data_IF_380199777213
#
_entry.id   IF_380199777213
#
_cell.length_a   1.000
_cell.length_b   1.000
_cell.length_c   1.000
_cell.angle_alpha   90.00
_cell.angle_beta   90.00
_cell.angle_gamma   90.00
#
_symmetry.space_group_name_H-M   'P 1'
#
loop_
_entity.id
_entity.type
_entity.pdbx_description
1 polymer ?
#
# COMPACT_ATOMS: atom_id res chain seq x y z
N UNK A 1 -4.25 26.13 0.13
CA UNK A 1 -5.45 25.88 1.53
C UNK A 1 -4.98 23.81 2.05
N UNK A 2 -4.15 23.68 2.76
CA UNK A 2 -4.38 22.73 3.33
C UNK A 2 -5.50 22.58 4.26
N UNK A 3 -6.72 21.80 4.04
CA UNK A 3 -7.69 21.87 4.22
C UNK A 3 -7.37 21.09 5.81
N UNK A 4 -8.81 20.65 6.78
CA UNK A 4 -8.52 19.62 8.23
C UNK A 4 -8.04 18.79 7.93
N UNK A 5 -6.87 18.00 7.40
CA UNK A 5 -6.29 16.62 7.13
C UNK A 5 -6.25 15.81 8.23
N UNK A 6 -5.84 16.80 8.99
CA UNK A 6 -5.50 16.22 10.73
C UNK A 6 -7.11 15.54 11.42
N UNK A 7 -8.32 16.21 11.10
CA UNK A 7 -9.45 15.29 11.44
C UNK A 7 -9.65 14.05 11.50
N UNK A 8 -9.11 13.67 10.55
CA UNK A 8 -9.18 11.78 9.90
C UNK A 8 -8.53 10.93 11.08
N UNK A 9 -7.42 11.89 11.87
CA UNK A 9 -6.53 10.72 12.68
C UNK A 9 -7.53 10.85 14.55
N UNK A 10 -8.04 11.78 14.56
CA UNK A 10 -8.96 11.78 15.82
C UNK A 10 -9.68 11.29 15.85
N UNK A 11 -10.79 10.87 14.62
CA UNK A 11 -11.73 10.23 14.56
C UNK A 11 -11.51 8.37 14.57
N UNK A 12 -10.63 8.29 14.15
CA UNK A 12 -9.65 6.59 13.98
C UNK A 12 -9.27 6.91 15.37
N UNK A 13 -8.20 7.61 15.98
CA UNK A 13 -7.51 7.35 17.34
C UNK A 13 -8.53 7.24 18.12
N UNK A 14 -10.10 8.24 18.41
CA UNK A 14 -11.34 7.61 19.17
C UNK A 14 -12.02 6.08 18.99
N UNK A 15 -12.21 5.88 17.71
CA UNK A 15 -12.71 4.17 17.30
C UNK A 15 -11.64 3.33 17.92
N UNK A 16 -10.29 3.63 17.50
CA UNK A 16 -9.30 2.45 17.95
C UNK A 16 -9.59 2.02 19.66
N UNK A 17 -9.29 3.55 20.52
CA UNK A 17 -9.44 3.87 21.84
C UNK A 17 -10.62 2.86 22.64
N UNK A 18 -11.92 2.76 21.46
CA UNK A 18 -13.16 2.21 21.71
C UNK A 18 -12.69 0.50 21.89
N UNK A 19 -12.60 0.25 20.61
CA UNK A 19 -11.89 -1.29 20.34
C UNK A 19 -10.92 -1.76 20.93
N UNK A 20 -9.85 -0.98 21.39
CA UNK A 20 -8.90 -1.63 22.64
C UNK A 20 -9.35 -1.90 23.82
N UNK A 21 -10.44 -1.28 24.11
CA UNK A 21 -11.23 -0.63 25.51
C UNK A 21 -12.39 -2.10 25.53
N UNK A 22 -12.77 -2.67 24.59
CA UNK A 22 -13.62 -3.81 24.31
C UNK A 22 -12.62 -5.00 24.25
N UNK A 23 -11.26 -5.00 23.66
CA UNK A 23 -10.50 -5.91 23.18
C UNK A 23 -10.05 -6.15 25.05
N UNK A 24 -9.41 -5.01 26.14
CA UNK A 24 -8.78 -5.21 26.81
C UNK A 24 -9.49 -6.39 27.83
N UNK A 25 -11.19 -5.96 28.07
CA UNK A 25 -11.70 -6.79 28.46
C UNK A 25 -11.92 -8.10 28.43
N UNK A 26 -11.16 -8.66 27.32
CA UNK A 26 -10.74 -10.14 27.18
C UNK A 26 -9.70 -10.76 28.38
N UNK A 27 -10.24 -11.79 29.25
CA UNK A 27 -8.73 -12.33 29.56
C UNK A 27 -7.20 -12.10 29.26
N UNK A 28 -6.63 -11.59 29.98
CA UNK A 28 -5.35 -12.58 29.78
C UNK A 28 -4.49 -13.66 28.90
N UNK A 29 -5.09 -14.75 29.21
CA UNK A 29 -5.30 -15.60 28.41
C UNK A 29 -6.23 -16.39 28.11
N UNK A 30 -6.75 -16.68 27.26
CA UNK A 30 -7.75 -17.70 26.64
C UNK A 30 -7.95 -18.99 27.28
N UNK A 31 -8.64 -19.20 27.61
CA UNK A 31 -8.37 -21.18 28.43
C UNK A 31 -8.38 -22.41 27.73
N UNK A 32 -8.67 -21.90 25.85
CA UNK A 32 -8.06 -22.68 24.99
C UNK A 32 -6.54 -22.25 24.65
N UNK A 33 -5.88 -21.63 25.05
CA UNK A 33 -3.99 -21.28 24.99
C UNK A 33 -3.48 -21.83 25.82
N UNK A 34 -4.25 -21.55 27.26
CA UNK A 34 -3.39 -22.28 28.45
C UNK A 34 -3.73 -23.61 28.49
N UNK A 35 -4.47 -24.85 27.77
CA UNK A 35 -4.61 -26.17 27.77
C UNK A 35 -3.91 -26.60 26.45
N UNK A 36 -3.77 -25.08 25.57
CA UNK A 36 -2.46 -25.88 24.32
C UNK A 36 -1.22 -25.95 24.88
N UNK A 37 -1.06 -25.21 25.33
CA UNK A 37 0.16 -24.79 26.41
C UNK A 37 0.76 -25.67 27.30
N UNK A 38 -0.11 -26.55 28.36
CA UNK A 38 -0.06 -27.97 28.86
C UNK A 38 -0.18 -28.80 27.94
N UNK A 39 -0.88 -29.13 27.02
CA UNK A 39 -0.67 -30.05 25.89
C UNK A 39 0.80 -30.03 24.85
N UNK A 40 1.58 -29.22 24.79
CA UNK A 40 2.35 -29.14 24.08
C UNK A 40 3.57 -29.28 24.93
N UNK A 41 3.49 -28.98 26.46
CA UNK A 41 4.33 -29.50 27.42
C UNK A 41 4.35 -30.97 27.59
N UNK A 42 3.67 -31.71 27.63
CA UNK A 42 3.01 -32.86 27.61
C UNK A 42 3.13 -33.84 26.45
N UNK A 43 3.76 -33.54 25.27
CA UNK A 43 4.15 -33.55 23.97
C UNK A 43 5.62 -33.80 23.94
N UNK A 44 6.02 -32.62 24.98
CA UNK A 44 7.98 -32.79 24.47
C UNK A 44 8.17 -33.43 26.03
N UNK A 45 7.43 -33.80 27.01
CA UNK A 45 8.26 -34.66 27.80
C UNK A 45 7.60 -36.11 27.33
N UNK A 46 7.13 -36.68 26.66
CA UNK A 46 7.04 -37.74 25.87
C UNK A 46 7.79 -38.33 24.74
N UNK A 47 8.72 -37.27 23.88
CA UNK A 47 9.63 -37.28 22.75
C UNK A 47 10.57 -37.79 23.72
N UNK A 48 10.80 -37.43 24.91
CA UNK A 48 12.54 -37.85 25.63
C UNK A 48 12.86 -39.09 26.06
N UNK A 49 11.63 -40.00 26.03
CA UNK A 49 11.82 -41.55 26.52
C UNK A 49 12.72 -42.54 25.71
N UNK A 50 13.02 -41.81 23.75
CA UNK A 50 13.56 -42.74 23.19
C UNK A 50 14.72 -42.45 22.37
N UNK A 51 15.64 -41.54 23.38
CA UNK A 51 16.88 -41.51 22.30
C UNK A 51 17.79 -41.31 23.42
N UNK A 52 18.98 -41.85 23.25
CA UNK A 52 20.63 -41.70 23.98
C UNK A 52 20.90 -40.64 23.96
N UNK A 53 21.60 -39.88 25.25
CA UNK A 53 22.59 -38.92 25.99
C UNK A 53 22.95 -37.34 25.09
N UNK A 54 22.19 -36.48 25.55
CA UNK A 54 22.99 -35.20 25.70
C UNK A 54 22.66 -34.67 27.15
N UNK A 55 23.06 -34.48 28.06
CA UNK A 55 22.92 -33.76 29.03
C UNK A 55 22.98 -32.45 29.03
N UNK A 56 21.57 -32.02 28.68
CA UNK A 56 21.02 -30.74 28.51
C UNK A 56 20.49 -30.00 29.47
N UNK A 57 20.68 -29.55 30.48
CA UNK A 57 19.90 -29.12 31.75
C UNK A 57 18.77 -28.11 31.44
N UNK A 58 17.96 -29.28 31.37
CA UNK A 58 16.25 -29.12 31.38
C UNK A 58 15.94 -28.54 32.51
N UNK A 59 16.71 -27.16 33.11
CA UNK A 59 15.83 -27.24 34.45
C UNK A 59 14.61 -26.25 33.95
N UNK A 60 14.01 -26.74 34.73
CA UNK A 60 12.22 -27.04 35.07
C UNK A 60 11.73 -26.08 35.00
N UNK A 61 11.75 -25.10 34.68
CA UNK A 61 11.43 -23.37 35.14
C UNK A 61 10.41 -23.20 33.24
N UNK A 62 9.63 -22.54 32.98
CA UNK A 62 9.21 -21.85 32.03
C UNK A 62 10.38 -20.76 31.99
N UNK A 63 11.48 -20.89 31.43
CA UNK A 63 12.39 -19.68 31.39
C UNK A 63 11.60 -18.32 31.18
N UNK A 64 11.58 -17.52 31.78
CA UNK A 64 11.55 -16.16 31.01
C UNK A 64 11.67 -15.43 30.06
N UNK A 65 10.98 -15.11 29.06
CA UNK A 65 11.39 -14.80 27.60
C UNK A 65 12.60 -14.05 28.16
N UNK A 66 13.87 -14.47 28.11
CA UNK A 66 14.45 -13.45 27.54
C UNK A 66 15.50 -12.74 26.49
N UNK A 67 15.47 -11.69 26.75
CA UNK A 67 16.25 -10.76 25.21
C UNK A 67 17.54 -11.73 24.82
N UNK A 68 18.17 -12.22 25.53
CA UNK A 68 19.40 -13.21 25.16
C UNK A 68 18.92 -14.12 23.99
N UNK A 69 18.25 -14.96 24.59
CA UNK A 69 17.69 -16.04 23.79
C UNK A 69 16.40 -15.63 22.07
N UNK A 70 15.83 -14.25 22.76
CA UNK A 70 15.41 -13.54 21.85
C UNK A 70 16.02 -13.15 20.44
N UNK A 71 17.40 -12.85 21.17
CA UNK A 71 18.59 -12.27 20.45
C UNK A 71 19.53 -13.69 19.36
N UNK A 72 19.64 -14.54 20.29
CA UNK A 72 19.80 -15.79 20.01
C UNK A 72 19.35 -16.54 18.71
N UNK A 73 17.85 -16.53 18.83
CA UNK A 73 16.78 -16.99 17.98
C UNK A 73 16.81 -16.04 16.70
N UNK A 74 16.94 -14.65 16.68
CA UNK A 74 17.15 -13.84 15.76
C UNK A 74 18.26 -13.94 14.77
N UNK A 75 19.33 -13.90 15.65
CA UNK A 75 20.64 -14.20 14.85
C UNK A 75 20.97 -16.27 14.05
N UNK A 76 20.18 -16.78 14.96
CA UNK A 76 19.73 -17.97 13.85
C UNK A 76 19.31 -18.45 12.58
N UNK A 77 17.92 -17.41 12.42
CA UNK A 77 16.92 -17.05 11.53
C UNK A 77 17.62 -16.35 10.59
N UNK A 78 18.63 -15.03 10.81
CA UNK A 78 19.60 -14.87 10.16
C UNK A 78 20.36 -15.27 9.18
N UNK A 79 20.74 -16.23 10.10
CA UNK A 79 22.03 -17.25 9.31
C UNK A 79 21.20 -18.43 8.01
N UNK A 80 20.21 -18.69 8.16
CA UNK A 80 19.39 -19.15 7.45
C UNK A 80 19.10 -18.45 5.90
N UNK A 81 20.05 -18.86 5.09
CA UNK A 81 20.38 -18.65 3.97
C UNK A 81 18.56 -18.10 2.79
N UNK A 82 18.15 -19.62 2.97
CA UNK A 82 16.76 -19.57 2.96
C UNK A 82 15.82 -18.51 2.66
N UNK A 83 15.99 -18.03 4.40
CA UNK A 83 14.69 -16.74 4.78
C UNK A 83 15.40 -15.89 4.37
N UNK A 84 16.84 -15.68 4.71
CA UNK A 84 17.19 -14.01 4.49
C UNK A 84 17.15 -13.93 2.45
N UNK A 85 17.09 -15.38 1.51
CA UNK A 85 16.82 -14.75 0.34
C UNK A 85 15.42 -14.44 -0.02
N UNK A 86 14.65 -14.89 0.90
CA UNK A 86 12.93 -14.83 0.59
C UNK A 86 13.02 -12.83 1.54
N UNK A 87 13.17 -12.92 2.31
CA UNK A 87 13.59 -11.61 2.70
C UNK A 87 14.24 -10.96 2.13
N UNK A 88 15.06 -10.48 1.33
CA UNK A 88 15.82 -9.48 0.77
C UNK A 88 14.82 -9.24 -0.51
N UNK A 89 14.58 -10.60 -1.08
CA UNK A 89 13.40 -10.48 -2.55
C UNK A 89 12.13 -9.85 -1.94
N UNK A 90 11.32 -9.70 -1.01
CA UNK A 90 10.74 -9.32 -0.19
C UNK A 90 10.70 -7.74 -0.15
N UNK A 91 11.81 -6.90 0.18
CA UNK A 91 12.45 -5.82 -0.04
C UNK A 91 12.36 -5.07 -1.14
N UNK A 92 13.14 -5.77 -1.90
CA UNK A 92 13.01 -5.08 -3.54
C UNK A 92 11.72 -5.00 -3.90
N UNK A 93 10.54 -6.12 -3.34
CA UNK A 93 9.48 -5.86 -4.76
C UNK A 93 8.90 -4.52 -3.33
N UNK A 94 9.15 -4.80 -2.27
CA UNK A 94 8.16 -3.38 -1.57
C UNK A 94 9.11 -2.17 -1.54
N UNK A 95 10.44 -1.79 -2.44
CA UNK A 95 10.75 -1.12 -2.33
C UNK A 95 10.34 -0.29 -4.26
N UNK A 96 10.13 -1.46 -4.54
CA UNK A 96 9.44 -1.17 -6.55
C UNK A 96 7.92 -1.01 -6.36
N UNK A 97 7.28 -1.31 -5.63
CA UNK A 97 6.10 -1.07 -5.54
C UNK A 97 5.45 -0.29 -4.64
N UNK A 98 5.83 0.30 -3.29
CA UNK A 98 5.87 1.38 -2.66
C UNK A 98 5.65 2.97 -3.27
N UNK A 99 6.31 3.70 -4.08
CA UNK A 99 6.15 4.59 -5.03
C UNK A 99 5.07 4.54 -5.41
N UNK A 100 4.40 3.48 -6.09
CA UNK A 100 3.06 3.49 -6.99
C UNK A 100 2.38 3.91 -6.22
N UNK A 101 2.07 2.83 -5.02
CA UNK A 101 0.78 3.28 -4.31
C UNK A 101 1.05 3.90 -3.58
N UNK A 102 1.71 5.00 -3.44
CA UNK A 102 2.41 6.64 -2.46
C UNK A 102 1.53 7.39 -3.64
N UNK A 103 1.82 7.28 -4.70
CA UNK A 103 1.97 8.19 -5.70
C UNK A 103 0.65 7.82 -6.55
N UNK A 104 -0.22 6.55 -6.22
CA UNK A 104 -1.39 6.36 -7.59
C UNK A 104 -2.53 7.31 -7.22
N UNK A 105 -2.79 8.06 -5.98
CA UNK A 105 -4.05 9.30 -5.98
C UNK A 105 -3.41 10.72 -6.87
N UNK A 106 -2.46 10.89 -6.37
CA UNK A 106 -1.90 11.96 -6.90
C UNK A 106 -1.76 11.43 -8.41
N UNK A 107 -1.00 10.44 -8.92
CA UNK A 107 -1.21 10.23 -10.96
C UNK A 107 -2.65 10.30 -11.26
N UNK A 108 -3.64 9.70 -10.34
CA UNK A 108 -5.02 10.46 -11.43
C UNK A 108 -5.59 11.37 -11.04
N UNK A 109 -5.08 12.23 -9.52
CA UNK A 109 -5.58 13.46 -9.70
C UNK A 109 -4.91 14.14 -10.95
N UNK A 110 -3.73 14.14 -11.60
CA UNK A 110 -2.89 14.76 -12.45
C UNK A 110 -3.62 14.55 -13.58
N UNK A 111 -3.31 13.16 -14.20
CA UNK A 111 -3.48 12.42 -15.52
C UNK A 111 -4.80 12.32 -15.57
N UNK A 112 -5.87 12.67 -15.10
CA UNK A 112 -7.79 12.46 -15.26
C UNK A 112 -8.37 13.71 -14.80
N UNK A 113 -7.36 14.64 -14.24
CA UNK A 113 -8.17 16.05 -14.23
C UNK A 113 -9.19 16.00 -12.52
N UNK A 114 -9.19 14.59 -12.08
CA UNK A 114 -10.27 14.53 -10.86
C UNK A 114 -9.91 14.98 -9.81
N UNK A 115 -10.62 15.52 -8.66
CA UNK A 115 -10.68 16.13 -7.15
C UNK A 115 -10.02 14.99 -6.36
N UNK A 116 -9.26 15.61 -5.59
CA UNK A 116 -7.82 15.02 -4.92
C UNK A 116 -9.24 13.94 -4.11
N UNK A 117 -10.05 14.19 -3.70
CA UNK A 117 -10.43 13.49 -2.87
C UNK A 117 -11.25 12.21 -3.67
N UNK A 118 -11.80 12.37 -4.34
CA UNK A 118 -12.71 11.31 -5.27
C UNK A 118 -11.48 10.41 -5.87
N UNK A 119 -9.88 10.96 -6.18
CA UNK A 119 -8.65 9.91 -6.61
C UNK A 119 -8.44 9.19 -5.44
N UNK A 120 -7.93 10.12 -4.23
CA UNK A 120 -8.09 9.02 -3.01
C UNK A 120 -8.67 7.91 -2.60
N UNK A 121 -10.36 8.40 -2.74
CA UNK A 121 -11.49 7.06 -2.10
C UNK A 121 -11.41 5.75 -3.17
N UNK A 122 -10.63 6.68 -5.01
CA UNK A 122 -11.10 5.32 -5.54
C UNK A 122 -9.43 4.18 -5.50
N UNK A 123 -8.31 5.23 -5.28
CA UNK A 123 -7.12 4.22 -5.11
C UNK A 123 -7.20 3.92 -3.48
N UNK A 124 -7.91 4.30 -2.52
CA UNK A 124 -8.06 3.43 -1.11
C UNK A 124 -9.22 2.63 -1.26
N UNK A 125 -10.20 2.45 -1.54
CA UNK A 125 -11.61 1.45 -1.92
C UNK A 125 -10.81 -0.12 -2.63
N UNK A 126 -10.71 0.75 -4.08
CA UNK A 126 -10.07 -0.32 -4.67
C UNK A 126 -8.81 -1.16 -4.46
N UNK A 127 -7.83 -0.69 -3.80
CA UNK A 127 -6.40 -1.17 -3.11
C UNK A 127 -7.06 -2.16 -2.30
N UNK A 128 -8.46 -1.80 -1.19
CA UNK A 128 -8.75 -2.50 -0.03
C UNK A 128 -9.45 -3.23 -0.28
N UNK A 129 -10.13 -3.24 -1.02
CA UNK A 129 -11.30 -4.64 -1.28
C UNK A 129 -10.65 -5.46 -2.36
N UNK A 130 -9.96 -5.69 -3.35
CA UNK A 130 -9.16 -6.36 -3.86
C UNK A 130 -8.10 -6.94 -3.25
N UNK A 131 -7.56 -6.07 -2.27
CA UNK A 131 -6.39 -6.61 -1.52
C UNK A 131 -6.97 -8.05 -0.31
N UNK A 132 -8.21 -7.64 0.04
CA UNK A 132 -9.32 -8.63 0.65
C UNK A 132 -9.49 -9.72 0.23
N UNK A 133 -10.47 -9.58 -0.95
CA UNK A 133 -10.77 -10.54 -1.63
C UNK A 133 -9.36 -11.68 -2.35
N UNK A 134 -8.60 -11.21 -2.65
CA UNK A 134 -7.52 -11.52 -3.09
C UNK A 134 -6.38 -12.67 -1.52
N UNK A 135 -6.27 -12.04 -0.72
CA UNK A 135 -5.75 -12.51 0.52
C UNK A 135 -6.89 -13.81 1.01
N UNK A 136 -7.84 -13.68 1.30
CA UNK A 136 -8.81 -14.88 1.36
C UNK A 136 -9.37 -15.59 0.05
N UNK A 137 -8.94 -15.12 -1.32
CA UNK A 137 -9.35 -16.50 -2.22
C UNK A 137 -7.94 -17.41 -2.12
N UNK A 138 -6.60 -16.56 -2.03
CA UNK A 138 -5.43 -17.41 -2.41
C UNK A 138 -5.22 -18.02 -0.97
N UNK A 139 -5.78 -18.03 0.62
CA UNK A 139 -5.83 -18.39 1.52
C UNK A 139 -6.88 -19.82 1.37
N UNK A 140 -7.87 -19.23 0.81
CA UNK A 140 -8.80 -20.81 0.56
C UNK A 140 -8.34 -21.78 -0.20
N UNK A 141 -7.71 -21.39 -1.66
CA UNK A 141 -7.10 -21.94 -2.78
C UNK A 141 -5.80 -22.95 -2.00
N UNK A 142 -4.98 -22.09 -1.43
CA UNK A 142 -3.37 -23.17 -0.64
C UNK A 142 -4.34 -23.77 0.29
N UNK A 143 -5.17 -23.80 1.13
CA UNK A 143 -5.72 -24.73 2.20
C UNK A 143 -6.45 -25.66 1.47
N UNK A 144 -6.79 -25.05 0.22
CA UNK A 144 -7.93 -26.43 -0.03
C UNK A 144 -6.56 -27.39 -0.81
N UNK A 145 -6.40 -26.80 -1.96
CA UNK A 145 -5.53 -27.60 -3.39
C UNK A 145 -3.96 -28.00 -2.50
N UNK A 146 -3.77 -27.13 -1.68
CA UNK A 146 -2.28 -27.74 -0.58
C UNK A 146 -0.91 -28.19 -1.87
N UNK A 147 -1.26 -26.92 -2.94
CA UNK A 147 0.08 -27.17 -4.09
C UNK A 147 1.54 -26.98 -3.26
N UNK A 148 2.37 -27.87 -3.93
CA UNK A 148 4.35 -27.93 -3.61
C UNK A 148 4.77 -26.45 -3.55
N UNK A 149 5.63 -26.37 -2.96
CA UNK A 149 6.08 -25.19 -2.93
C UNK A 149 6.89 -24.30 -3.48
N UNK A 150 7.46 -25.25 -5.09
CA UNK A 150 7.83 -24.95 -6.27
C UNK A 150 7.04 -24.30 -7.06
N UNK A 151 5.55 -24.80 -7.22
CA UNK A 151 4.85 -24.49 -7.45
C UNK A 151 4.09 -22.90 -6.94
N UNK A 152 3.94 -22.80 -5.78
CA UNK A 152 3.58 -21.15 -4.86
C UNK A 152 4.80 -20.40 -5.49
N UNK A 153 6.33 -20.89 -5.40
CA UNK A 153 7.37 -20.20 -5.63
C UNK A 153 7.32 -19.30 -7.34
N UNK A 154 7.18 -20.42 -8.33
CA UNK A 154 6.20 -20.11 -9.88
C UNK A 154 5.89 -19.01 -9.77
N UNK A 155 4.37 -19.26 -8.87
CA UNK A 155 3.43 -18.65 -9.44
C UNK A 155 3.84 -17.01 -8.71
N UNK A 156 4.41 -16.99 -7.43
CA UNK A 156 4.91 -15.41 -7.17
C UNK A 156 6.11 -14.82 -7.77
N UNK A 157 6.30 -15.27 -9.15
CA UNK A 157 7.14 -14.76 -10.25
C UNK A 157 6.39 -14.46 -11.05
N UNK A 158 5.24 -15.39 -11.50
CA UNK A 158 4.30 -14.81 -12.48
C UNK A 158 3.57 -13.59 -12.21
N UNK A 159 2.82 -13.68 -11.05
CA UNK A 159 2.39 -12.32 -10.53
C UNK A 159 3.41 -10.89 -10.59
N UNK A 160 4.73 -10.91 -10.06
CA UNK A 160 5.45 -9.93 -10.11
C UNK A 160 5.62 -9.69 -11.51
N UNK A 161 5.42 -10.17 -12.95
CA UNK A 161 5.77 -10.07 -14.05
C UNK A 161 4.82 -9.03 -14.76
N UNK A 162 3.55 -10.07 -14.13
CA UNK A 162 2.29 -9.15 -14.52
C UNK A 162 1.65 -8.15 -14.03
N UNK A 163 2.40 -7.92 -12.51
CA UNK A 163 2.53 -6.68 -12.11
C UNK A 163 3.29 -5.63 -12.66
N UNK A 164 4.50 -6.16 -13.14
CA UNK A 164 5.32 -5.17 -13.57
C UNK A 164 4.70 -4.54 -15.67
N UNK A 165 4.43 -5.51 -16.03
CA UNK A 165 3.69 -5.01 -16.90
C UNK A 165 1.96 -4.26 -16.82
N UNK A 166 1.42 -4.34 -15.73
CA UNK A 166 0.36 -3.49 -15.54
C UNK A 166 0.52 -2.27 -15.09
N UNK A 167 2.00 -2.36 -14.01
CA UNK A 167 2.58 -0.41 -13.66
C UNK A 167 2.77 0.04 -15.41
N UNK A 168 3.20 -0.46 -16.16
CA UNK A 168 4.02 -0.01 -17.13
C UNK A 168 2.57 0.27 -18.05
N UNK A 169 1.64 -0.24 -18.53
CA UNK A 169 0.24 -0.42 -19.42
C UNK A 169 -0.08 0.94 -18.54
N UNK A 170 -0.09 1.40 -16.72
CA UNK A 170 -0.59 2.51 -16.27
C UNK A 170 0.16 3.24 -17.15
N UNK A 171 1.15 4.11 -16.94
CA UNK A 171 2.16 4.69 -17.55
C UNK A 171 1.78 5.25 -18.81
N UNK A 172 1.14 4.29 -19.62
CA UNK A 172 0.88 4.86 -20.96
C UNK A 172 -0.80 5.67 -21.36
N UNK A 173 -1.84 4.92 -20.19
CA UNK A 173 -3.31 4.94 -19.98
C UNK A 173 -2.68 6.91 -19.58
N UNK A 174 -3.26 7.95 -20.67
CA UNK A 174 -3.55 9.20 -20.53
C UNK A 174 -4.87 9.60 -21.30
N UNK A 175 -5.12 10.39 -20.13
CA UNK A 175 -6.65 11.13 -21.08
C UNK A 175 -6.66 12.11 -21.74
N UNK A 176 -7.05 12.10 -23.61
CA UNK A 176 -7.02 13.12 -24.46
C UNK A 176 -7.18 14.97 -23.91
N UNK A 177 -7.94 14.91 -22.46
CA UNK A 177 -7.98 16.40 -21.89
C UNK A 177 -6.65 16.78 -21.18
N UNK A 178 -5.79 15.86 -20.68
CA UNK A 178 -3.89 16.49 -20.75
C UNK A 178 -3.84 17.24 -22.00
N UNK A 179 -4.13 16.44 -23.40
CA UNK A 179 -3.28 17.21 -24.11
C UNK A 179 -3.70 18.74 -24.68
N UNK A 180 -4.96 19.13 -24.19
CA UNK A 180 -5.63 20.24 -24.14
C UNK A 180 -5.04 21.23 -23.24
N UNK A 181 -4.39 20.70 -21.60
CA UNK A 181 -3.74 21.25 -20.95
C UNK A 181 -1.98 21.29 -21.00
N UNK A 182 -1.88 20.55 -22.55
CA UNK A 182 -0.37 20.91 -23.03
C UNK A 182 -0.28 22.52 -23.34
N UNK A 183 -1.31 22.61 -24.35
CA UNK A 183 -1.92 23.92 -24.86
C UNK A 183 -1.56 25.19 -23.62
N UNK A 184 -1.46 24.59 -22.32
CA UNK A 184 -1.03 26.01 -21.41
C UNK A 184 0.40 25.86 -21.10
N UNK A 185 1.18 25.26 -21.68
CA UNK A 185 2.71 24.74 -20.74
C UNK A 185 3.65 25.86 -22.10
N UNK A 186 2.99 26.32 -22.99
CA UNK A 186 4.00 27.44 -23.76
C UNK A 186 4.05 27.07 -25.14
N UNK A 187 3.16 26.00 -25.63
CA UNK A 187 3.54 26.06 -27.38
C UNK A 187 2.14 27.04 -28.04
N UNK A 188 3.39 28.29 -28.42
CA UNK A 188 3.30 29.59 -28.95
C UNK A 188 1.78 29.26 -29.59
N UNK A 189 1.46 28.46 -30.16
CA UNK A 189 0.25 28.26 -31.71
C UNK A 189 -0.85 29.14 -31.69
N UNK A 190 -1.75 28.51 -29.96
CA UNK A 190 -2.56 29.64 -29.21
C UNK A 190 -2.76 30.39 -28.75
N UNK A 191 -1.44 30.77 -29.15
CA UNK A 191 -1.41 32.60 -28.25
C UNK A 191 -1.29 33.73 -29.63
N UNK A 192 -1.56 33.47 -31.11
CA UNK A 192 -1.00 34.34 -32.09
C UNK A 192 -2.46 34.82 -32.76
N UNK A 193 -3.61 34.81 -32.28
CA UNK A 193 -4.70 35.88 -32.73
C UNK A 193 -5.59 36.29 -31.99
N UNK A 194 -5.95 35.82 -30.54
CA UNK A 194 -6.80 36.12 -29.26
C UNK A 194 -6.50 36.75 -28.65
N UNK A 195 -5.10 36.68 -28.57
CA UNK A 195 -4.56 37.43 -27.34
C UNK A 195 -3.77 38.35 -27.55
N UNK A 196 -3.28 38.93 -28.62
CA UNK A 196 -2.18 39.59 -29.27
C UNK A 196 -2.61 40.91 -28.91
N UNK A 197 -3.13 41.54 -28.35
CA UNK A 197 -4.01 42.59 -27.89
C UNK A 197 -3.45 43.11 -26.28
N UNK A 198 -3.44 41.86 -25.69
CA UNK A 198 -3.53 41.98 -23.68
C UNK A 198 -2.28 41.31 -23.50
N UNK A 199 -1.39 42.43 -22.76
CA UNK A 199 -0.38 42.53 -22.30
C UNK A 199 -0.57 41.44 -20.69
N UNK A 200 -1.11 39.78 -20.69
CA UNK A 200 -1.16 38.82 -20.03
C UNK A 200 0.13 38.52 -19.05
N UNK A 201 1.35 38.94 -19.09
CA UNK A 201 2.24 38.83 -18.11
C UNK A 201 2.08 38.56 -16.75
N UNK A 202 1.16 39.14 -15.67
CA UNK A 202 0.89 39.17 -14.31
C UNK A 202 -0.07 38.78 -13.67
N UNK A 203 -1.17 38.24 -14.65
CA UNK A 203 -2.42 37.50 -14.07
C UNK A 203 -2.65 36.23 -13.03
N UNK A 204 -3.57 36.32 -11.89
CA UNK A 204 -3.68 35.28 -11.40
C UNK A 204 -4.02 34.11 -12.23
N UNK A 205 -3.66 32.51 -11.39
CA UNK A 205 -3.86 31.68 -12.48
C UNK A 205 -5.97 31.05 -11.53
N UNK A 206 -6.46 31.21 -12.82
CA UNK A 206 -8.10 31.29 -12.56
C UNK A 206 -8.48 30.72 -13.94
N UNK A 207 -8.15 29.05 -14.34
CA UNK A 207 -8.89 28.52 -15.50
C UNK A 207 -9.90 28.50 -15.58
N UNK A 208 -10.02 28.95 -16.79
CA UNK A 208 -11.37 28.61 -17.63
C UNK A 208 -11.46 28.30 -19.07
N UNK A 209 -12.67 27.25 -19.20
CA UNK A 209 -13.25 26.53 -20.37
C UNK A 209 -13.60 27.15 -21.40
N UNK A 210 -13.23 27.48 -22.75
CA UNK A 210 -13.91 27.12 -23.65
C UNK A 210 -15.28 26.48 -24.26
N UNK A 211 -16.32 26.94 -25.06
CA UNK A 211 -16.89 25.73 -25.90
C UNK A 211 -16.69 24.78 -26.53
N UNK A 212 -15.57 25.26 -26.98
CA UNK A 212 -14.70 24.60 -28.35
C UNK A 212 -14.05 23.30 -27.00
N UNK A 213 -13.60 23.19 -26.05
CA UNK A 213 -13.31 22.33 -25.33
C UNK A 213 -11.94 22.72 -24.10
N UNK A 214 -11.45 23.45 -24.71
CA UNK A 214 -9.97 24.37 -24.44
C UNK A 214 -9.94 25.06 -22.91
N UNK A 215 -8.68 24.56 -22.22
CA UNK A 215 -8.80 25.28 -20.92
C UNK A 215 -7.43 26.30 -20.97
N UNK A 216 -8.17 27.57 -20.75
CA UNK A 216 -6.71 28.35 -20.65
C UNK A 216 -6.50 29.56 -19.33
N UNK A 217 -5.25 29.47 -19.26
CA UNK A 217 -4.93 30.00 -17.55
C UNK A 217 -5.25 30.79 -16.96
N UNK A 218 -6.04 32.20 -17.53
CA UNK A 218 -6.68 33.02 -17.16
C UNK A 218 -7.90 33.35 -18.46
N UNK A 219 -8.64 34.03 -17.70
CA UNK A 219 -9.99 34.85 -18.56
C UNK A 219 -8.80 35.60 -19.26
N UNK A 220 -8.20 36.04 -19.03
CA UNK A 220 -7.06 37.23 -20.43
C UNK A 220 -6.56 36.19 -21.39
N UNK A 221 -6.01 35.45 -21.41
CA UNK A 221 -5.53 34.27 -22.34
C UNK A 221 -6.28 33.63 -23.15
N UNK A 222 -7.37 33.83 -22.79
CA UNK A 222 -8.89 33.08 -23.70
C UNK A 222 -9.79 34.80 -24.22
N UNK A 223 -8.81 35.79 -24.58
CA UNK A 223 -9.19 37.11 -25.18
C UNK A 223 -10.56 37.87 -24.48
N UNK A 224 -11.37 37.45 -23.63
CA UNK A 224 -12.41 38.14 -22.85
C UNK A 224 -11.78 39.00 -22.71
N UNK A 225 -12.01 40.29 -22.82
CA UNK A 225 -12.12 41.86 -22.37
C UNK A 225 -13.50 42.16 -21.25
N UNK A 226 -14.13 41.28 -21.68
CA UNK A 226 -15.47 41.46 -20.19
C UNK A 226 -15.51 40.07 -19.27
N UNK A 227 -16.13 40.04 -18.20
CA UNK A 227 -16.27 38.78 -17.22
C UNK A 227 -18.12 38.85 -17.41
N UNK A 228 -18.81 38.27 -18.03
CA UNK A 228 -20.18 37.70 -17.75
C UNK A 228 -20.46 36.69 -17.81
#
# INVERSE_FOLDING_TARGET
WLGAWWLGWIILALLLFIFASIIALFPKTLPRAAARKILALERSRSTTTTSFTKKVNLDENPLPASLKDMLQTFMLLLSNKTLMCINIAAVFYFLGYSPYWMLMAKYIETQYLQSASFSSLIAGVVGLVFNALGVLVSGFVISKVKPKARWLAAWNITVAIISIMGMISFAFLKCTANDNLVIMSGINDAQSACNDNCNCDYVTYNPVCSDDGRTFISACHAGCKTLE
#
